data_IF_679711185850
#
_entry.id   IF_679711185850
#
_cell.length_a   1.000
_cell.length_b   1.000
_cell.length_c   1.000
_cell.angle_alpha   90.00
_cell.angle_beta   90.00
_cell.angle_gamma   90.00
#
_symmetry.space_group_name_H-M   'P 1'
#
loop_
_entity.id
_entity.type
_entity.pdbx_description
1 polymer ?
#
# COMPACT_ATOMS: atom_id res chain seq x y z
N UNK A 1 -36.11 -26.44 -10.23
CA UNK A 1 -36.00 -27.43 -8.95
C UNK A 1 -34.70 -27.02 -8.15
N UNK A 2 -34.66 -26.29 -7.17
CA UNK A 2 -33.49 -25.76 -6.32
C UNK A 2 -34.15 -26.34 -5.07
N UNK A 3 -33.00 -27.56 -4.44
CA UNK A 3 -33.42 -27.54 -3.06
C UNK A 3 -32.35 -26.78 -2.02
N UNK A 4 -33.64 -26.09 -1.61
CA UNK A 4 -33.03 -24.88 -0.54
C UNK A 4 -33.94 -25.57 0.28
N UNK A 5 -32.95 -26.29 1.88
CA UNK A 5 -33.52 -26.39 2.95
C UNK A 5 -32.36 -27.28 4.16
N UNK A 6 -31.22 -26.34 4.19
CA UNK A 6 -31.54 -27.05 5.89
C UNK A 6 -30.26 -26.07 6.52
N UNK A 7 -30.68 -24.99 7.57
CA UNK A 7 -29.71 -24.68 8.49
C UNK A 7 -30.70 -23.75 9.79
N UNK A 8 -31.71 -24.55 10.38
CA UNK A 8 -31.80 -23.40 11.63
C UNK A 8 -31.41 -24.18 13.04
N UNK A 9 -30.87 -23.38 14.26
CA UNK A 9 -30.49 -23.59 15.50
C UNK A 9 -29.46 -23.37 15.78
N UNK A 10 -28.99 -22.45 16.48
CA UNK A 10 -28.26 -22.23 17.83
C UNK A 10 -27.58 -20.89 17.53
N UNK A 11 -27.80 -19.71 18.37
CA UNK A 11 -27.16 -19.09 19.35
C UNK A 11 -28.34 -17.95 19.83
N UNK A 12 -28.66 -17.93 20.67
CA UNK A 12 -29.61 -17.04 21.69
C UNK A 12 -29.15 -15.99 21.52
N UNK A 13 -30.47 -14.90 21.20
CA UNK A 13 -30.40 -13.68 21.90
C UNK A 13 -29.61 -12.64 22.09
N UNK A 14 -29.38 -11.31 21.08
CA UNK A 14 -29.93 -9.96 21.72
C UNK A 14 -30.72 -9.14 20.28
N UNK A 15 -32.15 -9.14 21.13
CA UNK A 15 -32.99 -8.03 20.22
C UNK A 15 -32.42 -6.61 19.91
N UNK A 16 -32.72 -5.65 19.13
CA UNK A 16 -32.78 -5.10 18.92
C UNK A 16 -33.76 -4.74 17.88
N UNK A 17 -35.21 -3.96 17.79
CA UNK A 17 -36.12 -3.85 16.60
C UNK A 17 -35.65 -2.80 15.30
N UNK A 18 -36.41 -3.67 14.48
CA UNK A 18 -36.49 -2.90 12.99
C UNK A 18 -37.45 -3.35 12.06
N UNK A 19 -38.94 -3.30 11.96
CA UNK A 19 -39.37 -3.82 11.05
C UNK A 19 -39.72 -2.73 9.37
N UNK A 20 -39.13 -4.01 8.62
CA UNK A 20 -39.00 -4.23 7.06
C UNK A 20 -41.05 -3.83 6.51
N UNK A 21 -41.46 -3.22 5.70
CA UNK A 21 -42.67 -3.00 5.21
C UNK A 21 -42.62 -4.02 4.21
N UNK A 22 -43.15 -5.12 3.88
CA UNK A 22 -43.07 -5.60 2.51
C UNK A 22 -43.62 -4.93 1.55
N UNK A 23 -43.23 -4.36 0.18
CA UNK A 23 -43.39 -4.08 -0.71
C UNK A 23 -43.58 -5.22 -2.23
N UNK A 24 -44.73 -5.50 -2.27
CA UNK A 24 -44.94 -6.68 -3.75
C UNK A 24 -45.31 -5.89 -4.44
N UNK A 25 -44.76 -5.70 -5.96
CA UNK A 25 -45.70 -5.34 -7.08
C UNK A 25 -44.14 -5.79 -8.22
N UNK A 26 -44.37 -6.29 -9.36
CA UNK A 26 -44.78 -6.73 -10.63
C UNK A 26 -44.00 -5.66 -11.82
N UNK A 27 -43.44 -6.02 -12.69
CA UNK A 27 -43.91 -7.21 -13.49
C UNK A 27 -42.73 -7.72 -14.14
N UNK A 28 -42.81 -8.76 -15.02
CA UNK A 28 -41.88 -9.26 -16.13
C UNK A 28 -41.84 -8.59 -17.34
N UNK A 29 -41.02 -8.36 -18.21
CA UNK A 29 -40.92 -7.55 -19.64
C UNK A 29 -39.85 -8.87 -19.99
N UNK A 30 -39.65 -9.32 -21.55
CA UNK A 30 -38.79 -10.78 -22.08
C UNK A 30 -38.46 -9.86 -23.07
N UNK A 31 -37.27 -11.20 -23.12
CA UNK A 31 -36.42 -10.99 -24.07
C UNK A 31 -36.45 -10.77 -25.76
N UNK A 32 -35.43 -9.59 -25.63
CA UNK A 32 -35.43 -9.69 -27.64
C UNK A 32 -34.13 -9.46 -28.07
N UNK A 33 -33.76 -10.08 -29.14
CA UNK A 33 -32.46 -10.43 -29.94
C UNK A 33 -31.97 -8.92 -30.66
N UNK A 34 -30.18 -8.70 -30.66
CA UNK A 34 -29.90 -7.56 -30.69
C UNK A 34 -29.70 -7.05 -32.54
N UNK A 35 -30.09 -5.71 -32.79
CA UNK A 35 -29.86 -5.11 -34.06
C UNK A 35 -28.25 -4.39 -34.45
N UNK A 36 -28.17 -4.58 -35.42
CA UNK A 36 -26.61 -4.03 -35.59
C UNK A 36 -26.44 -2.82 -35.72
N UNK A 37 -24.84 -2.58 -35.67
CA UNK A 37 -24.61 -0.80 -35.95
C UNK A 37 -24.98 -0.19 -37.29
N UNK A 38 -25.17 1.17 -37.70
CA UNK A 38 -25.16 2.11 -38.62
C UNK A 38 -24.93 3.25 -37.97
N UNK A 39 -24.36 3.71 -38.93
CA UNK A 39 -23.43 5.10 -38.63
C UNK A 39 -23.72 6.75 -39.20
N UNK A 40 -23.74 7.56 -38.72
CA UNK A 40 -23.58 8.68 -38.96
C UNK A 40 -24.53 10.07 -39.01
N UNK A 41 -24.67 10.94 -38.33
CA UNK A 41 -24.49 12.72 -38.87
C UNK A 41 -24.37 13.32 -37.53
N UNK A 42 -23.61 14.06 -37.70
CA UNK A 42 -23.69 15.74 -36.99
C UNK A 42 -24.34 16.72 -37.26
N UNK A 43 -24.66 17.22 -36.61
CA UNK A 43 -25.26 18.61 -36.98
C UNK A 43 -25.39 19.86 -35.19
N UNK A 44 -23.53 20.79 -35.97
CA UNK A 44 -23.71 21.74 -34.49
C UNK A 44 -24.59 22.76 -34.86
N UNK A 45 -25.27 23.60 -33.97
CA UNK A 45 -26.37 24.87 -33.82
C UNK A 45 -25.04 25.73 -32.69
N UNK A 46 -24.80 26.40 -33.42
CA UNK A 46 -24.54 27.85 -32.20
C UNK A 46 -25.72 29.07 -32.34
N UNK A 47 -25.90 29.28 -31.11
CA UNK A 47 -26.93 30.38 -30.94
C UNK A 47 -26.41 31.66 -30.01
N UNK A 48 -26.35 32.93 -29.96
CA UNK A 48 -25.66 33.64 -29.40
C UNK A 48 -26.79 34.84 -29.24
N UNK A 49 -26.18 35.72 -28.25
CA UNK A 49 -26.97 36.98 -27.80
C UNK A 49 -28.73 37.33 -27.52
N UNK A 50 -28.74 38.05 -26.39
CA UNK A 50 -28.38 39.34 -25.37
C UNK A 50 -29.07 39.48 -24.37
N UNK A 51 -28.38 40.66 -23.85
CA UNK A 51 -28.56 41.56 -22.64
C UNK A 51 -29.60 42.49 -22.54
N UNK A 52 -29.96 43.07 -21.49
CA UNK A 52 -30.31 44.25 -20.72
C UNK A 52 -31.00 44.41 -19.86
N UNK A 53 -29.90 44.59 -18.50
CA UNK A 53 -30.23 46.53 -17.95
C UNK A 53 -31.64 46.57 -17.65
N UNK A 54 -32.08 46.44 -16.05
CA UNK A 54 -31.71 47.64 -15.12
C UNK A 54 -33.09 48.89 -14.60
N UNK A 55 -33.30 48.88 -13.44
CA UNK A 55 -33.64 50.06 -13.38
C UNK A 55 -34.42 49.87 -11.86
N UNK A 56 -34.30 50.30 -10.62
CA UNK A 56 -34.25 50.60 -9.37
C UNK A 56 -35.55 51.50 -9.07
N UNK A 57 -36.31 50.98 -8.41
CA UNK A 57 -36.96 52.12 -6.71
C UNK A 57 -36.69 51.88 -5.52
N UNK A 58 -36.60 52.94 -4.35
CA UNK A 58 -35.84 52.69 -2.97
C UNK A 58 -37.70 52.70 -2.34
N UNK A 59 -37.31 52.01 -1.29
CA UNK A 59 -38.24 52.80 0.06
C UNK A 59 -37.23 51.58 1.58
N UNK A 60 -36.46 52.26 2.18
CA UNK A 60 -37.17 53.32 3.41
C UNK A 60 -36.54 52.66 5.08
N UNK A 61 -36.10 52.91 5.44
CA UNK A 61 -35.61 52.62 6.90
C UNK A 61 -36.02 52.95 8.04
N UNK A 62 -36.25 52.02 9.57
CA UNK A 62 -36.31 52.12 10.73
C UNK A 62 -35.11 52.22 11.37
N UNK A 63 -35.15 52.54 12.51
CA UNK A 63 -33.23 52.80 12.82
C UNK A 63 -33.12 51.17 14.45
N UNK A 64 -32.01 51.16 14.54
CA UNK A 64 -31.12 50.52 15.91
C UNK A 64 -31.69 49.20 16.48
N UNK A 65 -30.66 48.71 16.60
CA UNK A 65 -29.79 48.69 18.03
C UNK A 65 -28.41 48.22 17.98
N UNK A 66 -27.69 48.57 18.31
CA UNK A 66 -26.62 48.07 18.92
C UNK A 66 -25.66 47.27 18.31
N UNK A 67 -24.28 47.43 17.88
CA UNK A 67 -23.72 46.83 17.34
C UNK A 67 -22.72 46.12 18.61
N UNK A 68 -22.38 44.53 18.63
CA UNK A 68 -21.48 43.92 18.44
C UNK A 68 -20.10 43.90 18.33
N UNK A 69 -18.93 44.14 18.83
CA UNK A 69 -17.56 44.06 18.03
C UNK A 69 -17.66 42.84 17.76
N UNK A 70 -17.37 42.07 16.68
CA UNK A 70 -16.59 41.19 16.36
C UNK A 70 -15.24 41.71 16.00
N UNK A 71 -14.48 41.93 16.62
CA UNK A 71 -12.92 42.10 16.15
C UNK A 71 -12.52 40.85 14.97
N UNK A 72 -12.84 41.00 13.56
CA UNK A 72 -12.23 40.44 12.94
C UNK A 72 -10.58 40.34 12.86
N UNK A 73 -10.21 39.38 13.74
CA UNK A 73 -9.07 38.87 13.73
C UNK A 73 -8.39 38.77 11.82
N UNK A 74 -7.54 39.64 11.76
CA UNK A 74 -6.71 39.42 10.70
C UNK A 74 -6.14 38.21 9.79
N UNK A 75 -6.29 37.21 8.53
CA UNK A 75 -5.49 36.13 8.11
C UNK A 75 -4.28 36.63 8.01
N UNK A 76 -3.46 36.64 9.04
CA UNK A 76 -1.86 36.43 9.34
C UNK A 76 -1.26 35.92 10.34
N UNK A 77 -1.55 35.00 10.85
CA UNK A 77 -1.00 34.34 11.82
C UNK A 77 -0.72 32.88 10.95
N UNK A 78 0.25 32.83 10.34
CA UNK A 78 0.62 31.54 9.31
C UNK A 78 0.95 30.83 10.82
N UNK A 79 0.46 29.87 10.82
CA UNK A 79 0.67 28.59 11.90
C UNK A 79 2.18 28.38 12.12
N UNK A 80 3.53 28.74 12.76
CA UNK A 80 5.04 28.67 12.53
C UNK A 80 5.01 27.35 12.53
N UNK A 81 5.66 26.40 12.27
CA UNK A 81 5.74 24.73 12.02
C UNK A 81 6.34 24.50 13.28
N UNK A 82 5.53 24.31 14.23
CA UNK A 82 6.07 23.40 15.86
C UNK A 82 7.04 22.69 15.17
N UNK A 83 8.31 23.15 15.14
CA UNK A 83 9.65 22.11 15.16
C UNK A 83 9.22 20.87 15.77
N UNK A 84 8.93 19.79 15.02
CA UNK A 84 8.37 18.36 15.25
C UNK A 84 9.77 17.85 15.21
N UNK A 85 10.10 17.25 16.64
CA UNK A 85 11.59 16.53 16.74
C UNK A 85 11.71 15.27 16.11
N UNK A 86 12.64 15.19 14.69
CA UNK A 86 12.74 14.10 13.82
C UNK A 86 12.08 12.53 14.95
N UNK A 87 11.44 12.05 13.95
CA UNK A 87 10.91 11.01 14.49
C UNK A 87 11.91 9.89 14.77
N UNK A 88 11.63 9.50 15.74
CA UNK A 88 13.42 8.14 15.68
C UNK A 88 13.04 6.91 14.76
N UNK A 89 14.62 6.65 13.86
CA UNK A 89 14.25 6.06 12.90
C UNK A 89 13.87 4.43 13.72
N UNK A 90 12.89 3.27 13.07
CA UNK A 90 12.82 2.22 13.83
C UNK A 90 14.43 1.21 13.61
N UNK A 91 14.34 0.59 14.53
CA UNK A 91 15.32 -0.37 14.39
C UNK A 91 14.59 -1.49 14.02
N UNK A 92 15.90 -2.55 13.79
CA UNK A 92 15.75 -3.95 13.44
C UNK A 92 15.01 -4.74 14.56
N UNK A 93 15.58 -4.84 15.82
CA UNK A 93 14.80 -5.99 16.53
C UNK A 93 14.77 -7.45 15.82
N UNK A 94 13.72 -8.06 16.72
CA UNK A 94 13.96 -9.59 16.55
C UNK A 94 13.29 -9.53 14.79
N UNK A 95 12.02 -8.61 14.65
CA UNK A 95 11.22 -8.64 13.64
C UNK A 95 12.38 -8.62 12.23
N UNK A 96 13.02 -7.42 12.68
CA UNK A 96 14.12 -7.45 11.18
C UNK A 96 14.99 -8.05 11.19
N UNK A 97 15.21 -9.44 11.66
CA UNK A 97 16.34 -10.12 11.29
C UNK A 97 15.88 -11.42 10.05
N UNK A 98 16.79 -11.67 9.82
CA UNK A 98 16.61 -12.48 8.52
C UNK A 98 16.10 -13.52 8.98
N UNK A 99 15.25 -13.77 8.12
CA UNK A 99 14.22 -15.13 8.34
C UNK A 99 14.80 -16.14 7.45
N UNK A 100 14.54 -17.69 8.18
CA UNK A 100 15.09 -19.44 8.20
C UNK A 100 14.70 -19.57 7.01
N UNK A 101 15.33 -20.10 6.17
CA UNK A 101 14.40 -20.86 4.92
C UNK A 101 13.91 -22.01 5.08
N UNK A 102 14.08 -22.57 6.42
CA UNK A 102 13.19 -23.81 6.97
C UNK A 102 11.98 -23.16 7.61
N UNK A 103 11.00 -22.91 6.13
CA UNK A 103 9.77 -22.50 6.65
C UNK A 103 8.26 -23.55 5.46
N UNK A 104 7.33 -23.58 6.30
CA UNK A 104 6.29 -24.81 5.34
C UNK A 104 5.36 -23.55 4.64
N UNK A 105 5.31 -24.17 3.48
CA UNK A 105 4.75 -23.53 2.48
C UNK A 105 5.43 -23.53 0.87
N UNK A 106 6.53 -23.07 1.25
CA UNK A 106 7.22 -22.94 -0.17
C UNK A 106 8.52 -23.55 0.22
N UNK A 107 8.89 -24.68 -0.21
CA UNK A 107 10.62 -25.27 -0.70
C UNK A 107 11.64 -24.50 -0.30
N UNK A 108 12.68 -24.38 0.42
CA UNK A 108 13.55 -23.83 -0.01
C UNK A 108 14.63 -23.48 -0.99
N UNK A 109 14.63 -24.61 -1.74
CA UNK A 109 15.22 -24.94 -2.69
C UNK A 109 14.51 -23.81 -3.64
N UNK A 110 13.11 -23.18 -4.20
CA UNK A 110 12.82 -22.57 -4.93
C UNK A 110 12.43 -21.13 -4.42
N UNK A 111 12.90 -20.80 -3.16
CA UNK A 111 13.55 -19.87 -2.33
C UNK A 111 14.75 -19.06 -3.04
N UNK A 112 15.87 -20.29 -3.24
CA UNK A 112 17.31 -20.12 -3.68
C UNK A 112 17.17 -19.91 -5.12
N UNK A 113 16.36 -20.63 -6.01
CA UNK A 113 16.14 -20.30 -6.97
C UNK A 113 16.00 -18.82 -7.14
N UNK A 114 14.92 -18.01 -6.71
CA UNK A 114 14.28 -17.40 -6.82
C UNK A 114 15.44 -16.07 -6.65
N UNK A 115 17.03 -16.33 -5.90
CA UNK A 115 17.57 -15.18 -5.77
C UNK A 115 18.72 -14.89 -7.44
N UNK A 116 18.59 -13.82 -7.99
CA UNK A 116 19.10 -13.32 -8.77
C UNK A 116 20.72 -13.58 -9.12
N UNK A 117 21.05 -14.31 -10.08
CA UNK A 117 22.84 -14.56 -10.26
C UNK A 117 23.16 -13.54 -10.23
N UNK A 118 22.92 -12.23 -10.81
CA UNK A 118 24.06 -11.22 -11.10
C UNK A 118 24.31 -10.63 -9.39
N UNK A 119 23.12 -10.72 -8.23
CA UNK A 119 23.60 -10.12 -7.08
C UNK A 119 23.17 -11.60 -5.92
N UNK A 120 24.40 -12.36 -5.95
CA UNK A 120 23.93 -13.36 -4.91
C UNK A 120 23.95 -13.21 -3.31
N UNK A 121 23.06 -13.93 -2.58
CA UNK A 121 23.25 -13.90 -1.39
C UNK A 121 24.23 -14.38 -0.77
N UNK A 122 24.78 -13.05 0.58
CA UNK A 122 25.60 -13.85 1.39
C UNK A 122 25.60 -13.41 2.71
N UNK A 123 25.93 -13.83 4.11
CA UNK A 123 25.69 -13.26 5.57
C UNK A 123 26.38 -12.05 5.15
N UNK A 124 27.63 -11.67 5.10
CA UNK A 124 28.22 -10.32 4.62
C UNK A 124 27.28 -9.46 4.26
N UNK A 125 26.74 -9.41 2.91
CA UNK A 125 26.10 -8.67 1.81
C UNK A 125 24.66 -8.67 2.73
N UNK A 126 24.00 -9.71 3.33
CA UNK A 126 23.07 -8.88 3.96
C UNK A 126 23.06 -8.47 5.33
N UNK A 127 24.48 -8.74 6.06
CA UNK A 127 24.03 -7.62 7.51
C UNK A 127 24.68 -6.75 6.50
N UNK A 128 25.50 -5.93 5.67
CA UNK A 128 25.31 -4.64 5.31
C UNK A 128 24.12 -4.20 4.57
N UNK A 129 23.07 -4.89 3.90
CA UNK A 129 22.62 -4.75 3.88
C UNK A 129 20.84 -4.34 4.95
N UNK A 130 21.43 -4.65 5.91
CA UNK A 130 20.67 -4.66 7.27
C UNK A 130 20.71 -3.53 7.94
N UNK A 131 22.22 -2.94 7.85
CA UNK A 131 22.87 -1.58 8.44
C UNK A 131 22.25 -0.34 7.52
N UNK A 132 22.57 -0.54 5.93
CA UNK A 132 21.71 0.59 5.37
C UNK A 132 20.20 0.32 5.71
N UNK A 133 19.59 -0.50 5.77
CA UNK A 133 18.46 -0.34 5.63
C UNK A 133 17.53 0.60 6.84
N UNK A 134 18.44 0.88 8.19
CA UNK A 134 17.70 0.75 9.15
C UNK A 134 18.87 2.89 9.32
N UNK A 135 20.04 2.53 8.15
CA UNK A 135 20.60 4.08 8.75
C UNK A 135 19.98 5.20 8.06
N UNK A 136 19.77 6.23 9.00
CA UNK A 136 19.08 7.71 8.34
C UNK A 136 20.41 8.63 7.70
N UNK A 137 21.21 7.77 7.96
CA UNK A 137 22.62 9.02 6.48
C UNK A 137 22.42 8.83 5.18
N UNK A 138 21.44 7.75 5.05
CA UNK A 138 20.90 7.69 3.25
C UNK A 138 19.90 8.71 2.91
N UNK A 139 19.21 9.67 3.96
CA UNK A 139 18.38 10.75 3.82
C UNK A 139 19.41 11.83 3.58
N UNK A 140 18.72 13.09 2.92
CA UNK A 140 19.35 14.39 2.69
C UNK A 140 19.92 15.21 3.85
N UNK A 141 18.74 14.76 5.19
CA UNK A 141 18.89 15.61 6.44
C UNK A 141 18.86 14.47 7.43
N UNK A 142 19.65 13.22 7.09
CA UNK A 142 19.57 12.33 7.89
C UNK A 142 18.50 11.66 8.99
N UNK A 143 17.14 12.04 8.80
CA UNK A 143 15.49 12.05 9.47
C UNK A 143 15.03 10.43 8.79
N UNK A 144 15.49 9.55 7.99
CA UNK A 144 14.65 9.19 7.29
C UNK A 144 15.34 7.90 6.71
N UNK A 145 15.34 6.83 7.11
CA UNK A 145 15.57 5.43 6.73
C UNK A 145 14.39 5.42 6.32
N UNK A 146 14.71 3.32 5.15
CA UNK A 146 13.91 2.44 4.58
C UNK A 146 12.89 2.25 5.60
N UNK A 147 13.48 1.67 6.74
CA UNK A 147 12.19 1.27 7.85
C UNK A 147 11.90 2.69 8.58
N UNK A 148 11.89 3.56 8.53
CA UNK A 148 10.83 4.62 8.74
C UNK A 148 9.80 5.15 8.03
N UNK A 149 9.40 4.00 6.76
CA UNK A 149 8.41 3.94 6.25
C UNK A 149 8.03 2.46 5.92
N UNK A 150 8.90 1.62 6.17
CA UNK A 150 9.17 0.14 6.30
C UNK A 150 9.50 -1.24 7.67
N UNK A 151 8.54 -0.40 8.75
CA UNK A 151 9.15 -0.48 10.21
C UNK A 151 8.27 -2.04 10.40
N UNK A 152 9.67 -2.36 10.90
CA UNK A 152 9.36 -4.08 11.14
C UNK A 152 8.51 -4.22 12.19
N UNK A 153 7.88 -3.71 13.48
CA UNK A 153 6.97 -3.62 14.19
C UNK A 153 5.56 -3.47 13.87
N UNK A 154 5.62 -2.70 12.65
CA UNK A 154 4.53 -3.07 11.48
C UNK A 154 4.29 -3.88 10.42
N UNK A 155 4.79 -5.26 10.49
CA UNK A 155 5.18 -5.59 9.49
C UNK A 155 5.45 -4.85 8.64
N UNK A 156 6.54 -4.18 8.48
CA UNK A 156 7.30 -3.76 7.45
C UNK A 156 6.44 -2.67 6.70
N UNK A 157 5.39 -2.36 7.07
CA UNK A 157 5.24 -0.73 6.21
C UNK A 157 4.91 0.09 7.89
N UNK A 158 4.10 1.69 7.39
CA UNK A 158 4.11 2.36 8.45
C UNK A 158 2.97 2.67 9.21
N UNK A 159 1.93 1.77 9.16
CA UNK A 159 0.39 1.89 9.32
C UNK A 159 -0.92 3.00 8.71
N UNK A 160 -0.06 3.96 7.50
CA UNK A 160 -0.69 4.68 7.21
C UNK A 160 -1.15 4.94 5.85
N UNK A 161 -2.31 6.08 6.08
CA UNK A 161 -2.45 6.01 4.66
C UNK A 161 -1.68 5.97 3.38
N UNK A 162 -0.69 7.43 3.34
CA UNK A 162 0.43 7.52 3.36
C UNK A 162 1.53 7.83 4.01
N UNK A 163 2.79 7.51 3.24
CA UNK A 163 4.26 7.85 4.37
C UNK A 163 4.44 9.25 4.54
N UNK A 164 5.28 9.15 5.73
CA UNK A 164 6.02 10.91 5.80
C UNK A 164 7.08 10.72 5.57
N UNK A 165 7.74 11.75 4.69
CA UNK A 165 9.38 11.48 4.60
C UNK A 165 10.03 12.90 4.90
N UNK A 166 11.05 13.14 4.28
CA UNK A 166 11.92 14.41 4.86
C UNK A 166 11.03 15.89 5.12
N UNK A 167 11.18 16.61 5.88
CA UNK A 167 11.21 17.38 6.63
C UNK A 167 9.36 17.56 6.53
N UNK A 168 9.02 16.29 7.13
CA UNK A 168 7.78 16.05 7.45
C UNK A 168 6.54 16.05 5.96
N UNK A 169 7.52 15.79 4.84
CA UNK A 169 6.56 15.57 3.77
C UNK A 169 5.89 14.39 3.58
N UNK A 170 4.27 14.84 3.18
CA UNK A 170 3.47 13.73 3.21
C UNK A 170 3.41 13.20 1.47
N UNK A 171 3.50 11.94 1.57
CA UNK A 171 3.62 10.80 0.23
C UNK A 171 2.49 10.53 -0.46
N UNK A 172 2.33 10.31 -1.44
CA UNK A 172 1.17 10.14 -2.54
C UNK A 172 0.69 8.86 -2.31
N UNK A 173 1.27 7.43 -1.84
CA UNK A 173 0.85 6.45 -1.69
C UNK A 173 1.30 5.72 -0.24
N UNK A 174 0.10 4.98 -0.08
CA UNK A 174 0.78 3.90 1.21
C UNK A 174 2.27 3.32 0.98
N UNK A 175 2.75 2.99 1.59
CA UNK A 175 3.59 1.87 2.10
C UNK A 175 3.41 0.66 1.78
N UNK A 176 3.54 -0.24 0.60
CA UNK A 176 3.62 -1.92 0.62
C UNK A 176 4.45 -2.16 1.97
N UNK A 177 4.14 -3.79 2.19
CA UNK A 177 5.13 -4.47 2.90
C UNK A 177 6.18 -4.45 2.18
N UNK A 178 7.50 -4.97 2.91
CA UNK A 178 8.93 -5.43 2.63
C UNK A 178 9.01 -7.00 2.80
N UNK A 179 7.56 -7.80 3.66
CA UNK A 179 7.55 -9.14 3.51
C UNK A 179 7.61 -9.85 2.10
N UNK A 180 8.59 -10.78 2.03
CA UNK A 180 8.14 -11.69 0.59
C UNK A 180 7.64 -10.64 -0.53
N UNK A 181 8.66 -9.66 -0.47
CA UNK A 181 9.26 -8.65 -1.41
C UNK A 181 10.12 -9.32 -2.96
N UNK A 182 10.81 -10.13 -2.54
CA UNK A 182 11.63 -11.52 -3.38
C UNK A 182 10.85 -12.25 -4.04
N UNK A 183 9.16 -11.99 -4.32
CA UNK A 183 8.79 -13.03 -5.01
C UNK A 183 7.76 -12.04 -5.97
N UNK A 184 7.84 -11.11 -5.60
CA UNK A 184 7.33 -9.82 -6.69
C UNK A 184 8.04 -9.96 -8.01
N UNK A 185 6.77 -9.93 -9.03
CA UNK A 185 7.36 -10.12 -10.40
C UNK A 185 7.92 -8.46 -10.59
N UNK A 186 6.83 -7.33 -9.90
CA UNK A 186 7.59 -5.76 -10.62
C UNK A 186 7.57 -5.09 -9.53
N UNK A 187 7.72 -4.11 -9.18
CA UNK A 187 8.00 -3.68 -7.61
C UNK A 187 7.40 -2.27 -8.11
N UNK A 188 6.92 -1.27 -6.80
CA UNK A 188 6.26 0.11 -6.87
C UNK A 188 4.70 -0.43 -6.88
N UNK A 189 3.50 0.29 -6.14
CA UNK A 189 2.03 0.40 -6.45
C UNK A 189 1.95 -0.31 -7.82
N UNK A 190 2.10 0.69 -8.94
CA UNK A 190 2.36 0.18 -10.54
C UNK A 190 3.23 -0.47 -11.40
N UNK A 191 3.89 -1.48 -10.62
CA UNK A 191 4.77 -1.86 -11.18
C UNK A 191 5.91 -1.66 -12.45
N UNK A 192 6.15 -0.25 -11.97
CA UNK A 192 7.29 0.37 -13.12
C UNK A 192 8.87 0.07 -13.16
N UNK A 193 8.91 -1.06 -12.05
CA UNK A 193 10.11 -1.01 -12.07
C UNK A 193 10.80 -2.61 -11.81
N UNK A 194 11.39 -3.24 -12.28
CA UNK A 194 11.44 -5.19 -11.94
C UNK A 194 12.02 -5.49 -11.03
N UNK A 195 13.35 -5.07 -10.49
CA UNK A 195 14.15 -5.15 -9.83
C UNK A 195 14.31 -4.77 -7.86
N UNK A 196 14.87 -5.56 -7.00
CA UNK A 196 14.97 -4.54 -5.89
C UNK A 196 15.81 -3.10 -5.67
N UNK A 197 17.08 -3.68 -6.09
CA UNK A 197 18.33 -3.21 -6.34
C UNK A 197 17.30 -1.48 -7.39
N UNK A 198 16.67 -1.44 -8.22
CA UNK A 198 16.01 0.08 -9.47
C UNK A 198 15.00 0.51 -8.28
N UNK A 199 14.06 -0.61 -6.97
CA UNK A 199 13.62 0.21 -6.47
C UNK A 199 14.25 0.74 -5.13
N UNK A 200 15.22 0.56 -4.40
CA UNK A 200 15.91 0.40 -3.51
C UNK A 200 16.40 2.07 -3.92
N UNK A 201 16.86 2.28 -5.39
CA UNK A 201 17.15 3.55 -5.35
C UNK A 201 16.83 4.60 -5.84
N UNK A 202 14.91 4.73 -5.83
CA UNK A 202 14.11 6.00 -6.24
C UNK A 202 13.98 6.43 -4.91
N UNK A 203 13.33 5.64 -3.74
CA UNK A 203 13.31 6.58 -2.46
C UNK A 203 14.34 7.38 -2.07
N UNK A 204 15.30 7.21 -2.41
CA UNK A 204 16.93 7.89 -1.83
C UNK A 204 16.36 9.42 -2.53
N UNK A 205 16.44 9.07 -3.84
CA UNK A 205 16.66 10.84 -4.67
C UNK A 205 15.22 11.36 -4.45
N UNK A 206 13.69 10.66 -3.91
CA UNK A 206 12.63 11.37 -4.20
C UNK A 206 12.59 12.41 -3.31
N UNK A 207 12.19 13.31 -3.27
CA UNK A 207 12.36 14.94 -2.56
C UNK A 207 10.92 14.85 -1.21
N UNK A 208 10.34 13.64 -1.93
CA UNK A 208 9.21 13.71 -0.34
C UNK A 208 10.08 12.25 0.44
N UNK A 209 10.05 11.43 -0.02
CA UNK A 209 11.03 10.24 0.96
C UNK A 209 12.07 10.66 1.34
N UNK A 210 13.23 10.44 1.27
CA UNK A 210 14.80 10.79 1.57
C UNK A 210 15.71 11.82 0.83
N UNK A 211 15.32 12.47 0.03
CA UNK A 211 15.14 13.64 -0.35
C UNK A 211 16.82 13.95 -0.74
N UNK A 212 17.61 13.17 -1.13
CA UNK A 212 19.26 12.94 -1.76
C UNK A 212 18.91 13.83 -2.92
N UNK A 213 19.99 14.90 -3.20
CA UNK A 213 20.15 15.67 -4.82
C UNK A 213 20.60 14.64 -5.82
N UNK A 214 21.29 13.20 -5.52
CA UNK A 214 21.30 12.15 -6.53
C UNK A 214 22.23 10.75 -5.36
N UNK A 215 22.08 10.04 -6.05
CA UNK A 215 22.17 9.02 -5.41
C UNK A 215 23.70 8.98 -4.89
N UNK A 216 24.90 9.67 -5.97
CA UNK A 216 26.32 9.97 -5.29
C UNK A 216 26.33 10.79 -4.08
N UNK A 217 25.25 11.57 -3.59
CA UNK A 217 25.63 12.87 -2.70
C UNK A 217 25.14 11.65 -1.57
N UNK A 218 23.99 10.55 -1.64
CA UNK A 218 23.75 9.23 -0.86
C UNK A 218 25.19 8.82 -0.57
N UNK A 219 25.40 7.98 -1.41
CA UNK A 219 26.91 7.25 -1.11
C UNK A 219 28.31 7.97 -0.32
N UNK A 220 28.32 8.95 -1.00
CA UNK A 220 29.14 9.98 -0.57
C UNK A 220 28.93 10.56 1.58
N UNK A 221 27.98 10.28 1.56
CA UNK A 221 27.99 10.46 3.01
C UNK A 221 27.88 8.97 3.80
N UNK A 222 27.55 7.60 3.06
CA UNK A 222 28.03 6.58 3.40
C UNK A 222 29.57 6.47 3.60
N UNK A 223 30.07 6.77 2.33
CA UNK A 223 31.95 6.87 1.81
C UNK A 223 32.37 7.61 3.31
N UNK A 224 31.83 8.43 4.04
CA UNK A 224 32.33 8.74 5.15
C UNK A 224 32.93 8.56 6.50
N UNK A 225 31.83 7.20 6.53
CA UNK A 225 32.01 6.47 7.78
C UNK A 225 33.20 5.44 7.17
N UNK A 226 33.68 5.10 8.15
CA UNK A 226 34.81 4.10 8.22
C UNK A 226 34.64 2.84 8.27
N UNK A 227 33.47 2.34 8.86
CA UNK A 227 32.72 0.75 8.72
C UNK A 227 32.00 0.83 7.72
N UNK A 228 31.56 1.46 7.17
CA UNK A 228 30.95 1.48 5.33
C UNK A 228 31.81 1.60 4.45
N UNK A 229 33.11 1.91 4.16
CA UNK A 229 34.19 1.50 3.63
C UNK A 229 34.92 0.16 3.90
N UNK A 230 35.10 -0.48 5.27
CA UNK A 230 35.49 -1.65 5.49
C UNK A 230 34.45 -2.27 4.96
N UNK A 231 33.21 -2.15 5.31
CA UNK A 231 32.03 -3.42 5.36
C UNK A 231 31.85 -3.49 3.32
N UNK A 232 31.85 -2.50 2.84
CA UNK A 232 32.20 -2.69 1.41
C UNK A 232 33.29 -3.20 0.34
N UNK A 233 34.63 -2.76 1.06
CA UNK A 233 35.31 -3.33 0.49
C UNK A 233 35.43 -4.79 1.04
N UNK A 234 35.09 -5.84 2.05
CA UNK A 234 34.74 -6.93 2.43
C UNK A 234 33.72 -7.37 1.51
N UNK A 235 32.65 -6.90 0.97
CA UNK A 235 31.71 -7.72 0.77
C UNK A 235 32.01 -7.53 -1.11
N UNK A 236 32.24 -6.14 -1.60
CA UNK A 236 32.41 -6.30 -2.77
C UNK A 236 33.94 -6.14 -3.20
N UNK A 237 35.14 -5.70 -2.49
CA UNK A 237 36.14 -5.55 -3.39
C UNK A 237 36.46 -4.37 -3.61
N UNK A 238 35.93 -3.70 -3.24
CA UNK A 238 35.84 -1.66 -4.08
C UNK A 238 35.06 -0.78 -2.78
N UNK A 239 35.45 0.30 -3.04
CA UNK A 239 34.45 1.53 -2.23
C UNK A 239 33.41 1.72 -2.11
N UNK A 240 32.43 2.19 -1.23
CA UNK A 240 30.96 2.94 -1.37
C UNK A 240 30.77 2.98 -2.90
N UNK A 241 29.51 2.42 -3.60
CA UNK A 241 29.73 2.88 -4.68
C UNK A 241 27.42 2.96 -5.07
N UNK A 242 26.48 3.72 -5.40
CA UNK A 242 25.32 3.12 -5.88
C UNK A 242 24.96 1.45 -6.21
N UNK A 243 25.27 1.32 -6.93
CA UNK A 243 25.02 -0.20 -7.66
C UNK A 243 25.46 -1.05 -6.43
N UNK A 244 26.05 -1.12 -6.06
CA UNK A 244 26.68 -2.20 -4.54
C UNK A 244 25.83 -1.89 -3.71
N UNK A 245 25.68 -0.65 -3.12
CA UNK A 245 24.63 -0.04 -2.23
C UNK A 245 23.58 -0.10 -2.08
N UNK A 246 22.72 -0.61 -3.41
CA UNK A 246 21.32 -1.11 -3.38
C UNK A 246 21.47 -2.69 -3.58
N UNK A 247 22.67 -2.69 -4.50
CA UNK A 247 22.16 -4.71 -4.08
C UNK A 247 22.77 -4.99 -2.75
N UNK A 248 23.44 -4.36 -2.14
CA UNK A 248 22.93 -5.08 -0.26
C UNK A 248 21.80 -4.31 0.40
N UNK A 249 21.48 -3.33 -0.11
CA UNK A 249 20.30 -3.53 0.60
C UNK A 249 18.79 -4.11 0.25
N UNK A 250 18.73 -4.37 -1.44
CA UNK A 250 18.14 -5.72 -1.94
C UNK A 250 18.53 -7.19 -1.26
N UNK A 251 19.51 -7.56 -0.54
CA UNK A 251 19.96 -8.40 -0.21
C UNK A 251 19.16 -8.62 0.32
N UNK A 252 19.43 -7.38 2.03
CA UNK A 252 18.60 -7.84 3.21
C UNK A 252 17.09 -7.83 3.08
N UNK A 253 16.06 -6.83 2.09
CA UNK A 253 14.86 -7.05 1.77
C UNK A 253 14.78 -8.67 1.49
N UNK A 254 15.34 -9.21 0.85
CA UNK A 254 15.14 -10.64 -0.01
C UNK A 254 14.82 -11.77 1.42
N UNK A 255 15.56 -11.47 2.37
CA UNK A 255 15.60 -12.12 3.50
C UNK A 255 14.38 -11.76 4.26
N UNK A 256 13.69 -10.83 4.37
CA UNK A 256 12.42 -11.05 5.16
C UNK A 256 11.24 -11.90 4.31
N UNK A 257 11.36 -13.00 4.80
CA UNK A 257 10.43 -14.45 4.02
C UNK A 257 9.39 -14.82 5.27
N UNK A 258 7.77 -14.58 4.73
CA UNK A 258 7.55 -15.04 5.92
C UNK A 258 6.11 -15.86 5.37
N UNK A 259 6.40 -17.53 5.82
CA UNK A 259 5.10 -18.43 5.66
C UNK A 259 5.66 -19.00 6.91
N UNK A 260 5.14 -20.22 6.79
CA UNK A 260 5.16 -21.09 8.26
C UNK A 260 3.34 -20.20 9.06
N UNK A 261 2.55 -19.80 7.90
CA UNK A 261 1.02 -19.34 8.58
C UNK A 261 0.26 -20.68 8.42
N UNK A 262 -0.95 -20.68 9.20
CA UNK A 262 -2.01 -22.00 9.02
C UNK A 262 -2.19 -21.92 7.74
N UNK A 263 -2.11 -21.06 6.96
CA UNK A 263 -2.51 -21.40 5.66
C UNK A 263 -1.64 -22.07 4.99
N UNK A 264 -0.48 -22.27 5.64
CA UNK A 264 0.66 -22.64 4.55
C UNK A 264 0.59 -24.04 4.93
N UNK A 265 0.31 -24.68 6.12
CA UNK A 265 0.68 -26.02 6.61
C UNK A 265 -0.78 -26.53 6.28
N UNK A 266 -1.65 -25.76 5.96
CA UNK A 266 -2.94 -26.66 5.55
C UNK A 266 -2.92 -26.80 3.89
N UNK A 267 -1.99 -25.81 2.86
CA UNK A 267 -1.60 -26.22 1.57
C UNK A 267 -0.72 -27.39 1.52
N UNK A 268 0.25 -27.62 2.63
CA UNK A 268 0.99 -28.93 2.99
C UNK A 268 0.44 -30.23 3.31
N UNK A 269 -1.02 -29.88 3.62
CA UNK A 269 -1.47 -31.12 3.83
C UNK A 269 -2.30 -31.60 5.37
N UNK A 270 -1.86 -30.45 6.41
CA UNK A 270 -2.13 -30.41 7.31
C UNK A 270 -3.61 -29.84 7.32
N UNK A 271 -5.02 -30.67 7.43
CA UNK A 271 -6.49 -30.53 6.72
C UNK A 271 -6.86 -29.79 8.31
N UNK A 272 -6.22 -29.42 9.28
CA UNK A 272 -6.47 -28.98 10.46
C UNK A 272 -5.54 -27.64 10.81
N UNK A 273 -5.22 -27.49 10.48
CA UNK A 273 -4.30 -25.86 10.61
C UNK A 273 -4.95 -25.07 10.66
N UNK A 274 -5.80 -24.57 9.40
CA UNK A 274 -7.12 -23.94 9.56
C UNK A 274 -8.55 -24.37 9.95
N UNK A 275 -9.41 -23.73 10.51
CA UNK A 275 -10.21 -23.72 11.01
C UNK A 275 -11.50 -23.83 9.79
N UNK A 276 -12.96 -24.45 9.97
CA UNK A 276 -13.97 -25.02 8.53
C UNK A 276 -14.50 -23.54 8.01
N UNK A 277 -14.20 -22.22 9.07
CA UNK A 277 -15.05 -20.96 8.48
C UNK A 277 -13.61 -20.83 7.33
N UNK A 278 -12.45 -20.76 7.60
CA UNK A 278 -11.30 -20.26 6.66
C UNK A 278 -11.20 -21.41 5.71
N UNK A 279 -12.04 -22.43 5.45
CA UNK A 279 -12.27 -23.20 4.61
C UNK A 279 -13.16 -22.74 3.82
N UNK A 280 -14.50 -22.60 4.52
CA UNK A 280 -15.41 -22.28 3.43
C UNK A 280 -14.76 -20.82 2.67
N UNK A 281 -13.92 -20.17 3.17
CA UNK A 281 -13.52 -18.83 2.60
C UNK A 281 -12.45 -19.13 1.59
N UNK A 282 -11.96 -19.86 1.61
CA UNK A 282 -10.76 -20.58 0.44
C UNK A 282 -11.80 -21.23 -1.05
N UNK A 283 -12.80 -21.95 -0.09
CA UNK A 283 -13.83 -22.73 -1.58
C UNK A 283 -14.52 -21.00 -2.11
N UNK A 284 -14.54 -20.37 -1.24
CA UNK A 284 -15.31 -19.07 -2.01
C UNK A 284 -14.27 -18.18 -2.78
N UNK A 285 -13.40 -17.92 -2.35
CA UNK A 285 -12.01 -17.24 -3.26
C UNK A 285 -11.52 -18.05 -4.52
N UNK A 286 -11.54 -19.06 -4.49
CA UNK A 286 -11.12 -19.89 -5.62
C UNK A 286 -12.01 -19.69 -6.41
N UNK A 287 -13.90 -20.10 -6.43
CA UNK A 287 -14.94 -20.74 -6.67
C UNK A 287 -15.76 -19.41 -6.98
N UNK A 288 -16.71 -18.70 -6.26
CA UNK A 288 -17.03 -17.90 -6.61
C UNK A 288 -16.79 -16.34 -6.81
N UNK A 289 -15.80 -16.20 -6.00
CA UNK A 289 -14.67 -15.24 -6.30
C UNK A 289 -13.83 -15.26 -7.23
N UNK A 290 -13.72 -16.21 -7.65
CA UNK A 290 -12.34 -16.36 -9.01
C UNK A 290 -11.45 -15.23 -8.58
N UNK A 291 -10.65 -14.86 -7.20
CA UNK A 291 -9.65 -14.31 -7.13
C UNK A 291 -8.62 -15.01 -7.56
N UNK A 292 -8.28 -16.02 -7.52
CA UNK A 292 -6.78 -16.95 -8.40
C UNK A 292 -7.06 -17.62 -9.62
N UNK A 293 -7.79 -16.98 -10.41
CA UNK A 293 -7.59 -17.39 -12.07
C UNK A 293 -6.03 -16.97 -13.01
N UNK A 294 -5.49 -18.05 -13.14
CA UNK A 294 -4.22 -18.08 -14.23
C UNK A 294 -4.39 -16.70 -14.75
N UNK A 295 -5.44 -16.11 -15.43
CA UNK A 295 -5.18 -15.22 -16.91
C UNK A 295 -5.89 -13.79 -16.51
N UNK A 296 -5.58 -13.82 -14.38
CA UNK A 296 -5.61 -12.45 -14.01
C UNK A 296 -4.54 -12.18 -13.50
N UNK A 297 -3.38 -13.31 -13.19
CA UNK A 297 -2.08 -13.02 -12.91
C UNK A 297 -1.07 -12.20 -13.62
N UNK A 298 -0.67 -10.92 -13.05
CA UNK A 298 0.27 -10.18 -13.79
C UNK A 298 -0.78 -9.40 -14.87
N UNK A 299 -2.23 -9.61 -14.89
CA UNK A 299 -3.19 -8.54 -15.67
C UNK A 299 -2.70 -7.16 -15.38
N UNK A 300 -2.84 -7.15 -13.98
CA UNK A 300 -2.35 -5.82 -13.16
C UNK A 300 -1.65 -6.30 -11.97
N UNK A 301 -0.78 -5.07 -11.51
CA UNK A 301 0.45 -5.51 -10.23
C UNK A 301 -0.44 -5.48 -9.74
N UNK A 302 -0.97 -6.42 -8.77
CA UNK A 302 -2.17 -7.19 -7.32
C UNK A 302 -1.01 -7.68 -6.49
N UNK A 303 -1.24 -6.68 -5.38
CA UNK A 303 -0.33 -6.79 -4.16
C UNK A 303 -0.63 -8.63 -4.05
N UNK A 304 0.81 -8.92 -3.09
CA UNK A 304 0.15 -10.20 -2.32
C UNK A 304 -0.67 -10.20 -1.11
N UNK A 305 -0.99 -10.94 -0.94
CA UNK A 305 -2.63 -11.13 0.09
C UNK A 305 -1.81 -11.93 1.93
N UNK A 306 -0.49 -12.66 1.10
CA UNK A 306 0.03 -12.99 2.58
C UNK A 306 0.62 -11.60 3.51
N UNK A 307 0.29 -12.18 4.70
CA UNK A 307 0.41 -10.84 6.13
C UNK A 307 -0.60 -9.56 5.67
N UNK A 308 -1.74 -10.05 4.71
CA UNK A 308 -2.32 -9.13 4.52
C UNK A 308 -3.42 -8.16 6.16
N UNK A 309 -3.56 -9.25 7.15
CA UNK A 309 -4.03 -8.57 8.48
C UNK A 309 -3.55 -8.10 9.64
N UNK A 310 -2.45 -7.61 8.85
CA UNK A 310 -1.14 -6.92 9.59
C UNK A 310 -0.04 -5.72 8.67
N UNK A 311 -1.30 -5.44 8.02
CA UNK A 311 -0.59 -4.56 6.74
C UNK A 311 -1.38 -3.49 5.75
N UNK A 312 -2.55 -3.19 6.81
CA UNK A 312 -3.29 -1.98 6.74
C UNK A 312 -2.65 -0.62 6.83
N UNK A 313 -3.51 0.37 6.47
CA UNK A 313 -4.39 0.77 5.90
C UNK A 313 -4.16 0.21 4.57
N UNK A 314 -5.72 -0.01 3.40
CA UNK A 314 -5.39 -1.04 2.29
C UNK A 314 -5.70 -0.05 1.18
N UNK A 315 -4.99 -0.47 -0.46
CA UNK A 315 -5.08 -0.10 -1.28
C UNK A 315 -3.99 1.05 -1.90
N UNK A 316 -3.30 1.50 -2.59
CA UNK A 316 -2.24 2.30 -2.86
C UNK A 316 -2.35 3.62 -2.26
N UNK A 317 -3.37 3.83 -1.90
CA UNK A 317 -4.03 5.58 -1.17
C UNK A 317 -3.75 5.21 0.50
N UNK A 318 -4.19 3.97 0.61
CA UNK A 318 -4.69 3.56 2.39
C UNK A 318 -5.89 3.98 2.61
N UNK A 319 -6.92 4.05 1.56
CA UNK A 319 -8.04 4.54 1.44
C UNK A 319 -9.52 3.65 2.78
N UNK A 320 -8.79 2.40 2.40
CA UNK A 320 -9.24 1.15 3.23
C UNK A 320 -9.26 1.09 4.38
N UNK A 321 -9.54 1.38 5.79
CA UNK A 321 -9.12 0.98 6.92
C UNK A 321 -9.12 -0.29 7.37
N UNK A 322 -10.02 -1.24 6.73
CA UNK A 322 -10.40 -2.13 7.19
C UNK A 322 -10.45 -3.67 6.12
N UNK A 323 -10.04 -4.78 6.00
CA UNK A 323 -10.32 -5.67 5.54
C UNK A 323 -12.23 -5.77 4.73
N UNK A 324 -12.94 -5.50 5.79
CA UNK A 324 -14.39 -5.40 5.59
C UNK A 324 -14.45 -3.97 4.82
N UNK A 325 -13.57 -2.95 4.89
CA UNK A 325 -13.91 -1.79 3.76
C UNK A 325 -13.54 -2.88 2.46
N UNK A 326 -12.53 -3.09 2.18
CA UNK A 326 -12.25 -3.57 0.98
C UNK A 326 -12.98 -4.53 0.21
N UNK A 327 -13.51 -5.72 1.08
CA UNK A 327 -14.56 -6.25 1.14
C UNK A 327 -15.92 -6.38 0.25
N UNK A 328 -16.53 -5.48 1.02
CA UNK A 328 -17.32 -4.19 0.75
C UNK A 328 -17.06 -3.66 -0.06
N UNK A 329 -15.87 -2.61 -0.56
CA UNK A 329 -15.58 -2.04 -1.77
C UNK A 329 -15.85 -3.02 -3.57
N UNK A 330 -15.37 -4.06 -3.31
CA UNK A 330 -15.66 -4.96 -4.13
C UNK A 330 -17.12 -5.95 -4.68
N UNK A 331 -17.65 -5.81 -3.19
CA UNK A 331 -19.42 -6.96 -3.14
C UNK A 331 -19.82 -5.56 -4.03
N UNK A 332 -19.61 -4.12 -4.06
CA UNK A 332 -20.82 -3.10 -4.27
C UNK A 332 -20.37 -2.87 -6.10
N UNK A 333 -19.12 -3.36 -6.18
CA UNK A 333 -18.73 -3.08 -7.88
C UNK A 333 -17.65 -2.40 -7.95
N UNK A 334 -17.53 -1.20 -7.07
CA UNK A 334 -16.27 0.02 -7.15
C UNK A 334 -15.52 -0.52 -7.99
N UNK A 335 -14.62 -1.53 -7.72
CA UNK A 335 -13.71 -2.13 -7.83
C UNK A 335 -13.48 -2.60 -9.93
N UNK A 336 -14.75 -2.51 -10.19
CA UNK A 336 -14.41 -3.11 -11.83
C UNK A 336 -14.42 -2.43 -12.54
#
# INVERSE_FOLDING_TARGET
>A
MTLRNHVHSFFGGVHRGGRYRSFTGLKRHADHPPKRASAKRRRLRIGLIAATAAAALSFGVPPGKQARSETRSSPDEAAQPATQQPRPIPEAGPLGQPKSLEQVGLPAELTRQAIPPDNPQTPDKITLGEKLFFDGRLSADGTVACSTCHDPARAFTDGRPTSIGINGRVGQRNAPTILNVRYNKTQFWDGRVKTLEEQAALPIVNPHEMGQPSMDAAVAKIAAVDEYKEAFQQVFGRPPNGPDLVRAIASYERTQILFDSPFDHFIAGEKNAINDSAKRGWELFNTHGRCNKEADIAAFKTPDLRNVLVTGPYFHDGLQETLWDVIDHYNKGDGL
#
